data_IF_347592544840
#
_entry.id   IF_347592544840
#
_cell.length_a   1.000
_cell.length_b   1.000
_cell.length_c   1.000
_cell.angle_alpha   90.00
_cell.angle_beta   90.00
_cell.angle_gamma   90.00
#
_symmetry.space_group_name_H-M   'P 1'
#
loop_
_entity.id
_entity.type
_entity.pdbx_description
1 polymer ?
#
# COMPACT_ATOMS: atom_id res chain seq x y z
N UNK A 1 11.11 -7.33 4.16
CA UNK A 1 11.45 -8.33 3.26
C UNK A 1 10.09 -8.28 2.17
N UNK A 2 10.62 -8.83 0.94
CA UNK A 2 9.27 -8.43 0.09
C UNK A 2 8.38 -9.24 -0.17
N UNK A 3 7.53 -8.99 -0.60
CA UNK A 3 6.31 -9.71 -1.11
C UNK A 3 6.74 -11.02 -1.76
N UNK A 4 7.11 -12.62 -1.41
CA UNK A 4 6.70 -13.82 -2.28
C UNK A 4 6.49 -14.01 -3.39
N UNK A 5 5.12 -13.76 -3.13
CA UNK A 5 4.03 -14.33 -4.54
C UNK A 5 3.20 -12.53 -5.17
N UNK A 6 3.74 -11.92 -5.17
CA UNK A 6 3.13 -11.03 -5.64
C UNK A 6 1.86 -10.94 -6.82
N UNK A 7 1.18 -10.41 -6.86
CA UNK A 7 -0.68 -10.83 -7.82
C UNK A 7 -0.29 -10.00 -9.16
N UNK A 8 -0.37 -10.26 -9.85
CA UNK A 8 0.12 -9.31 -11.74
C UNK A 8 -1.45 -9.27 -11.81
N UNK A 9 -1.61 -7.80 -12.94
CA UNK A 9 -2.31 -7.38 -13.52
C UNK A 9 -2.21 -7.03 -14.51
N UNK A 10 -3.04 -7.44 -15.62
CA UNK A 10 -2.67 -6.57 -17.03
C UNK A 10 -3.55 -5.17 -16.64
N UNK A 11 -2.50 -4.36 -16.92
CA UNK A 11 -3.39 -3.08 -16.77
C UNK A 11 -4.39 -2.44 -18.41
N UNK A 12 -5.89 -2.84 -18.03
CA UNK A 12 -6.81 -2.68 -18.58
C UNK A 12 -7.45 -1.29 -18.99
N UNK A 13 -6.72 -0.06 -18.97
CA UNK A 13 -6.60 1.05 -19.95
C UNK A 13 -7.08 1.42 -20.36
N UNK A 14 -7.98 1.56 -21.04
CA UNK A 14 -8.76 2.02 -22.07
C UNK A 14 -8.39 3.05 -22.97
N UNK A 15 -7.31 4.31 -22.60
CA UNK A 15 -6.48 4.77 -23.28
C UNK A 15 -4.86 4.39 -22.49
N UNK A 16 -4.68 3.33 -23.18
CA UNK A 16 -2.99 2.78 -23.14
C UNK A 16 -2.37 3.67 -23.69
N UNK A 17 -1.45 4.50 -22.78
CA UNK A 17 -0.32 5.12 -23.08
C UNK A 17 0.65 4.51 -23.64
N UNK A 18 1.47 4.02 -24.88
CA UNK A 18 2.71 3.33 -25.19
C UNK A 18 3.55 4.16 -24.74
N UNK A 19 4.42 3.11 -23.98
CA UNK A 19 5.37 4.37 -23.19
C UNK A 19 5.41 4.81 -21.73
N UNK A 20 4.27 5.16 -21.41
CA UNK A 20 3.63 6.03 -20.08
C UNK A 20 3.55 4.78 -19.32
N UNK A 21 2.62 4.12 -19.63
CA UNK A 21 1.63 2.88 -18.97
C UNK A 21 2.33 1.54 -19.08
N UNK A 22 2.42 1.05 -17.74
CA UNK A 22 2.96 0.18 -17.71
C UNK A 22 1.63 -1.37 -17.92
N UNK A 23 2.09 -2.30 -18.72
CA UNK A 23 1.55 -3.02 -19.35
C UNK A 23 0.78 -4.03 -18.33
N UNK A 24 1.24 -4.44 -17.21
CA UNK A 24 0.97 -5.28 -16.00
C UNK A 24 1.37 -4.30 -14.66
N UNK A 25 0.46 -4.11 -13.92
CA UNK A 25 0.72 -3.94 -12.82
C UNK A 25 0.78 -4.96 -11.87
N UNK A 26 1.90 -5.06 -10.67
CA UNK A 26 2.17 -5.83 -9.46
C UNK A 26 1.29 -5.10 -8.00
N UNK A 27 0.66 -6.02 -7.49
CA UNK A 27 0.27 -5.62 -5.80
C UNK A 27 0.39 -6.73 -5.37
N UNK A 28 0.94 -6.17 -3.93
CA UNK A 28 1.59 -7.10 -2.69
C UNK A 28 0.06 -7.96 -2.52
N UNK A 29 0.53 -9.62 -2.30
CA UNK A 29 -0.45 -10.35 -2.35
C UNK A 29 -0.89 -10.39 -1.30
N UNK A 30 -0.59 -9.55 0.09
CA UNK A 30 -1.45 -9.49 1.31
C UNK A 30 -1.43 -10.45 2.04
N UNK A 31 -0.86 -11.81 2.02
CA UNK A 31 -0.90 -12.74 3.35
C UNK A 31 0.31 -13.51 3.18
N UNK A 32 1.69 -13.63 2.20
CA UNK A 32 2.84 -13.64 2.95
C UNK A 32 3.35 -12.82 4.17
N UNK A 33 4.45 -13.45 4.46
CA UNK A 33 5.64 -12.88 5.93
C UNK A 33 5.99 -11.41 5.35
N UNK A 34 6.48 -11.21 4.58
CA UNK A 34 6.42 -10.17 3.34
C UNK A 34 5.67 -8.77 3.45
N UNK A 35 4.55 -9.46 2.81
CA UNK A 35 3.24 -8.87 2.99
C UNK A 35 2.59 -7.79 4.63
N UNK A 36 2.93 -9.11 5.49
CA UNK A 36 2.14 -8.99 6.91
C UNK A 36 3.22 -8.04 7.28
N UNK A 37 4.39 -8.12 7.76
CA UNK A 37 5.40 -7.44 8.44
C UNK A 37 5.71 -5.88 7.22
N UNK A 38 5.18 -5.78 6.18
CA UNK A 38 4.97 -4.52 5.79
C UNK A 38 3.55 -3.73 5.89
N UNK A 39 2.15 -4.16 6.04
CA UNK A 39 1.50 -3.75 6.60
C UNK A 39 1.66 -3.45 8.31
N UNK A 40 2.04 -4.34 8.88
CA UNK A 40 2.71 -3.82 10.78
C UNK A 40 3.63 -2.18 10.14
N UNK A 41 4.32 -2.81 9.77
CA UNK A 41 5.44 -1.08 9.67
C UNK A 41 4.89 -0.15 9.43
N UNK A 42 3.71 -0.05 8.40
CA UNK A 42 2.84 0.88 7.92
C UNK A 42 1.49 1.49 8.99
N UNK A 43 1.61 0.34 9.63
CA UNK A 43 0.31 0.94 10.82
C UNK A 43 1.40 1.34 11.87
N UNK A 44 3.12 1.08 12.17
CA UNK A 44 3.57 1.34 13.50
C UNK A 44 4.26 2.77 12.84
N UNK A 45 4.38 3.03 11.66
CA UNK A 45 4.80 4.48 11.85
C UNK A 45 3.94 5.20 11.77
N UNK A 46 2.23 5.30 11.10
CA UNK A 46 1.23 5.93 11.33
C UNK A 46 0.77 6.27 12.90
N UNK A 47 0.80 5.10 13.78
CA UNK A 47 0.24 4.70 15.28
C UNK A 47 1.34 5.67 16.10
N UNK A 48 2.51 5.39 15.60
CA UNK A 48 4.04 5.87 16.60
C UNK A 48 3.76 7.88 16.10
N UNK A 49 3.68 7.95 15.17
CA UNK A 49 3.45 9.85 14.73
C UNK A 49 2.13 10.20 15.25
N UNK A 50 1.10 9.27 15.36
CA UNK A 50 -0.44 9.77 16.30
C UNK A 50 -0.03 10.13 17.80
N UNK A 51 1.10 8.86 18.51
CA UNK A 51 1.09 8.90 19.78
C UNK A 51 2.28 10.14 20.11
N UNK A 52 3.10 10.47 18.97
CA UNK A 52 3.90 12.13 18.88
C UNK A 52 2.89 13.42 18.99
N UNK A 53 2.50 13.65 18.05
CA UNK A 53 1.43 14.25 17.86
C UNK A 53 0.68 14.79 18.81
N UNK A 54 -0.25 13.50 19.54
CA UNK A 54 -0.68 13.84 20.59
C UNK A 54 -0.17 14.38 21.85
N UNK A 55 1.33 13.78 22.29
CA UNK A 55 1.70 13.97 23.14
C UNK A 55 2.47 15.84 23.37
N UNK A 56 3.02 16.10 21.67
CA UNK A 56 3.11 17.50 21.57
C UNK A 56 2.02 18.37 21.67
N UNK A 57 1.05 18.10 21.58
CA UNK A 57 0.00 18.98 21.77
C UNK A 57 -0.63 19.02 23.51
N UNK A 58 0.65 18.29 24.30
CA UNK A 58 -0.32 18.46 25.64
C UNK A 58 -1.46 17.42 25.96
N UNK A 59 -1.59 16.45 25.53
CA UNK A 59 -2.55 15.42 25.35
C UNK A 59 -1.58 13.67 26.07
N UNK A 60 -2.63 13.02 26.07
CA UNK A 60 -1.99 11.48 26.60
C UNK A 60 -2.90 10.40 25.86
N UNK A 61 -1.92 9.11 25.70
CA UNK A 61 -2.32 7.90 25.07
C UNK A 61 -2.76 6.52 26.63
N UNK A 62 -3.66 5.86 26.20
CA UNK A 62 -3.62 4.85 27.20
C UNK A 62 -3.49 3.97 26.21
N UNK A 63 -3.70 2.24 26.34
CA UNK A 63 -3.04 1.38 26.17
C UNK A 63 -3.97 0.07 26.83
N UNK A 64 -5.24 0.25 26.68
CA UNK A 64 -6.27 -0.68 27.33
C UNK A 64 -6.17 -2.32 26.10
N UNK A 65 -6.33 -2.85 27.16
CA UNK A 65 -6.66 -4.31 26.35
C UNK A 65 -8.25 -4.76 26.94
N UNK A 66 -9.59 -4.78 25.83
CA UNK A 66 -10.40 -5.26 26.42
C UNK A 66 -10.93 -6.52 26.28
N UNK A 67 -10.80 -7.71 27.00
CA UNK A 67 -11.17 -8.82 27.03
C UNK A 67 -12.89 -9.39 27.68
N UNK A 68 -13.35 -10.39 26.53
CA UNK A 68 -14.84 -10.52 27.13
C UNK A 68 -14.73 -11.55 28.12
N UNK A 69 -15.63 -11.56 28.63
CA UNK A 69 -15.98 -12.47 29.89
C UNK A 69 -16.43 -13.98 28.81
N UNK A 70 -16.23 -15.12 29.83
CA UNK A 70 -16.89 -16.18 29.37
C UNK A 70 -18.32 -16.17 29.04
N UNK A 71 -19.18 -15.39 30.09
CA UNK A 71 -20.90 -15.27 29.85
C UNK A 71 -20.98 -14.29 28.50
N UNK A 72 -20.25 -13.12 28.10
CA UNK A 72 -20.50 -12.09 27.23
C UNK A 72 -19.37 -12.36 25.84
N UNK A 73 -18.93 -13.62 25.48
CA UNK A 73 -18.03 -14.36 24.40
C UNK A 73 -19.46 -14.11 23.55
N UNK A 74 -18.91 -13.65 22.29
CA UNK A 74 -20.08 -14.02 20.77
C UNK A 74 -19.29 -15.09 20.47
N UNK A 75 -20.65 -15.65 19.95
CA UNK A 75 -20.14 -17.09 19.05
C UNK A 75 -21.30 -17.00 17.98
N UNK A 76 -20.78 -17.33 16.56
CA UNK A 76 -21.44 -17.92 15.10
C UNK A 76 -21.67 -18.81 15.45
N UNK A 77 -22.99 -19.18 15.27
CA UNK A 77 -23.70 -20.74 15.16
C UNK A 77 -23.96 -20.76 13.64
N UNK A 78 -23.51 -21.74 13.22
CA UNK A 78 -24.09 -22.37 11.67
C UNK A 78 -24.48 -23.67 11.42
N UNK A 79 -25.24 -24.48 10.18
CA UNK A 79 -25.37 -25.62 10.54
C UNK A 79 -24.30 -26.08 9.18
N UNK A 80 -23.61 -27.09 9.64
CA UNK A 80 -22.88 -27.86 8.97
C UNK A 80 -22.98 -28.99 7.65
N UNK A 81 -22.26 -29.39 7.20
CA UNK A 81 -22.27 -30.28 6.17
C UNK A 81 -23.39 -31.35 6.18
N UNK A 82 -23.52 -32.13 7.31
CA UNK A 82 -23.83 -33.20 7.97
C UNK A 82 -25.35 -32.82 8.91
N UNK A 83 -25.47 -31.16 8.92
CA UNK A 83 -27.02 -30.79 9.06
C UNK A 83 -27.15 -30.57 10.76
N UNK A 84 -25.95 -30.70 11.16
CA UNK A 84 -25.60 -30.30 12.94
C UNK A 84 -25.31 -29.06 12.80
N UNK A 85 -26.03 -28.45 14.25
CA UNK A 85 -25.69 -26.95 14.37
C UNK A 85 -24.29 -27.24 15.13
N UNK A 86 -23.16 -26.22 14.67
CA UNK A 86 -21.81 -26.00 15.22
C UNK A 86 -21.82 -24.44 15.83
N UNK A 87 -20.57 -24.11 16.09
CA UNK A 87 -20.45 -22.60 16.57
C UNK A 87 -19.10 -22.73 16.38
N UNK A 88 -18.64 -21.03 16.47
CA UNK A 88 -17.19 -20.98 16.49
C UNK A 88 -16.95 -19.54 17.20
N UNK A 89 -16.17 -19.41 18.31
CA UNK A 89 -16.17 -18.25 18.91
C UNK A 89 -15.95 -17.29 18.05
N UNK A 90 -16.38 -15.73 18.21
CA UNK A 90 -16.49 -14.30 17.03
C UNK A 90 -16.04 -13.06 17.89
N UNK A 91 -15.72 -12.22 16.76
CA UNK A 91 -15.83 -11.01 17.75
C UNK A 91 -17.73 -10.28 17.32
N UNK A 92 -17.98 -9.31 17.91
CA UNK A 92 -19.23 -8.56 17.64
C UNK A 92 -18.68 -6.88 17.50
N UNK A 93 -18.65 -6.24 16.53
CA UNK A 93 -18.48 -5.33 15.85
C UNK A 93 -19.35 -3.81 16.74
N UNK A 94 -20.46 -4.25 16.98
CA UNK A 94 -21.44 -3.73 17.71
C UNK A 94 -20.90 -3.39 18.92
N UNK A 95 -20.58 -3.58 19.80
CA UNK A 95 -20.01 -4.10 21.38
C UNK A 95 -18.86 -3.23 21.72
N UNK A 96 -17.80 -3.21 20.59
CA UNK A 96 -16.98 -1.46 20.63
C UNK A 96 -17.45 -0.40 20.17
N UNK A 97 -18.90 -0.62 19.26
CA UNK A 97 -19.68 0.69 19.00
C UNK A 97 -20.50 1.50 20.32
N UNK A 98 -21.19 -0.04 21.04
CA UNK A 98 -21.59 0.52 22.40
C UNK A 98 -20.76 0.72 23.23
N UNK A 99 -19.73 0.25 23.59
CA UNK A 99 -18.34 1.56 24.75
C UNK A 99 -17.90 2.34 23.76
N UNK A 100 -17.61 2.95 22.74
CA UNK A 100 -16.92 3.78 22.42
C UNK A 100 -18.28 4.82 22.19
N UNK A 101 -19.53 4.86 22.12
CA UNK A 101 -21.00 6.02 22.26
C UNK A 101 -20.61 6.10 23.47
N UNK A 102 -21.11 4.92 24.13
CA UNK A 102 -21.61 5.34 26.07
C UNK A 102 -19.91 6.16 26.62
N UNK A 103 -18.93 5.55 25.64
CA UNK A 103 -17.69 6.68 26.69
C UNK A 103 -17.46 7.62 26.07
N UNK A 104 -18.15 7.80 25.29
CA UNK A 104 -17.96 9.68 24.46
C UNK A 104 -19.45 10.34 25.70
N UNK A 105 -19.90 9.82 24.96
CA UNK A 105 -21.39 10.52 25.88
C UNK A 105 -21.40 10.85 27.12
N UNK A 106 -20.65 10.01 27.86
CA UNK A 106 -20.35 10.70 29.37
C UNK A 106 -19.27 11.90 29.54
N UNK A 107 -18.33 12.31 28.13
CA UNK A 107 -17.34 13.40 28.83
C UNK A 107 -18.03 14.17 27.98
N UNK A 108 -19.23 13.94 26.52
CA UNK A 108 -19.93 15.08 26.23
C UNK A 108 -21.01 16.17 27.14
N UNK A 109 -21.57 14.79 27.84
CA UNK A 109 -22.56 15.14 29.06
C UNK A 109 -21.54 16.65 30.24
N UNK A 110 -20.37 16.18 29.89
CA UNK A 110 -19.28 17.18 30.74
C UNK A 110 -18.63 18.27 30.14
N UNK A 111 -19.55 18.13 28.74
CA UNK A 111 -18.68 19.46 27.82
C UNK A 111 -17.42 19.09 27.09
N UNK A 112 -16.81 17.38 27.03
CA UNK A 112 -15.62 17.66 26.11
C UNK A 112 -16.55 16.90 24.44
N UNK A 113 -16.59 17.86 23.22
CA UNK A 113 -17.39 16.82 22.49
C UNK A 113 -16.26 16.60 21.09
N UNK A 114 -14.73 16.64 21.35
CA UNK A 114 -13.74 16.61 20.58
C UNK A 114 -12.29 16.04 21.51
N UNK A 115 -11.31 16.19 20.81
CA UNK A 115 -10.36 15.63 21.12
C UNK A 115 -10.43 13.86 21.31
N UNK A 116 -10.97 13.36 21.20
CA UNK A 116 -10.81 11.88 21.58
C UNK A 116 -10.56 11.24 19.98
N UNK A 117 -9.53 10.49 19.63
CA UNK A 117 -9.55 9.43 19.00
C UNK A 117 -9.16 8.39 19.41
N UNK A 118 -9.40 6.77 18.38
CA UNK A 118 -8.95 5.44 18.70
C UNK A 118 -7.83 4.86 17.66
N UNK A 119 -6.97 4.06 18.15
CA UNK A 119 -6.87 2.86 17.07
C UNK A 119 -7.10 1.58 17.70
N UNK A 120 -7.91 0.66 16.95
CA UNK A 120 -8.24 -0.80 17.98
C UNK A 120 -8.06 -1.94 16.96
N UNK A 121 -7.53 -2.73 17.79
CA UNK A 121 -7.10 -3.98 16.77
C UNK A 121 -7.82 -5.45 17.33
N UNK A 122 -8.37 -6.07 16.96
CA UNK A 122 -9.46 -7.69 17.08
C UNK A 122 -7.72 -8.61 17.38
N UNK A 123 -7.66 -9.59 18.39
CA UNK A 123 -6.69 -10.18 18.39
C UNK A 123 -7.49 -11.83 19.53
N UNK A 124 -7.63 -12.55 18.77
CA UNK A 124 -7.79 -13.95 19.20
C UNK A 124 -6.65 -14.65 20.12
N UNK A 125 -6.94 -15.03 21.52
CA UNK A 125 -5.81 -14.79 22.46
C UNK A 125 -5.32 -16.76 21.84
N UNK A 126 -3.82 -16.90 22.09
CA UNK A 126 -3.10 -18.08 21.95
C UNK A 126 -3.69 -19.06 23.06
N UNK A 127 -2.89 -20.29 23.32
CA UNK A 127 -3.69 -21.26 23.66
C UNK A 127 -4.05 -21.50 25.02
N UNK A 128 -3.82 -20.26 25.67
CA UNK A 128 -4.66 -20.60 27.15
C UNK A 128 -5.41 -19.37 27.68
N UNK A 129 -5.89 -18.37 26.43
CA UNK A 129 -6.89 -17.70 26.93
C UNK A 129 -7.90 -17.96 26.35
N UNK A 130 -8.05 -18.88 24.77
CA UNK A 130 -9.18 -19.02 23.99
C UNK A 130 -10.02 -17.99 23.63
N UNK A 131 -10.03 -16.71 24.29
CA UNK A 131 -11.12 -15.33 23.89
C UNK A 131 -10.62 -14.24 23.03
N UNK A 132 -11.38 -13.88 22.23
CA UNK A 132 -11.57 -12.47 21.46
C UNK A 132 -10.82 -11.88 22.50
N UNK A 133 -10.55 -11.17 21.87
CA UNK A 133 -9.56 -9.18 22.91
C UNK A 133 -9.45 -8.24 22.33
N UNK A 134 -9.43 -7.15 22.31
CA UNK A 134 -8.80 -6.28 21.97
C UNK A 134 -7.83 -4.98 21.83
N UNK A 135 -7.10 -4.91 21.55
CA UNK A 135 -5.58 -4.23 21.90
C UNK A 135 -6.38 -2.59 21.28
N UNK A 136 -6.79 -1.66 22.32
CA UNK A 136 -6.65 -0.38 21.72
C UNK A 136 -5.73 0.95 22.26
N UNK A 137 -5.03 1.90 21.25
CA UNK A 137 -4.92 3.44 21.36
C UNK A 137 -5.63 4.20 21.91
N UNK A 138 -5.68 4.86 23.16
CA UNK A 138 -6.86 5.59 23.57
C UNK A 138 -6.26 6.80 23.49
N UNK A 139 -6.63 8.16 22.39
CA UNK A 139 -5.56 9.19 21.97
C UNK A 139 -6.86 10.40 22.80
N UNK A 140 -6.26 11.06 23.91
CA UNK A 140 -6.55 12.48 24.43
C UNK A 140 -5.68 13.59 24.45
N UNK A 141 -6.54 14.23 23.80
CA UNK A 141 -6.04 15.53 23.59
C UNK A 141 -6.18 16.64 25.15
N UNK A 142 -5.37 17.55 24.99
CA UNK A 142 -5.48 18.46 26.32
C UNK A 142 -6.70 18.97 26.97
N UNK A 143 -7.77 18.87 26.05
CA UNK A 143 -9.29 19.15 26.90
C UNK A 143 -9.33 18.04 27.68
N UNK A 144 -8.91 16.99 27.70
CA UNK A 144 -9.17 16.09 29.07
C UNK A 144 -8.13 16.38 30.07
N UNK A 145 -7.22 17.53 30.01
CA UNK A 145 -6.52 17.41 31.20
C UNK A 145 -6.85 17.85 32.54
N UNK A 146 -8.18 18.35 32.73
CA UNK A 146 -9.51 18.55 33.95
C UNK A 146 -9.17 17.39 34.68
N UNK A 147 -9.13 15.66 33.69
CA UNK A 147 -9.32 14.26 34.68
C UNK A 147 -7.94 14.06 35.26
N UNK A 148 -7.35 13.45 35.94
CA UNK A 148 -6.25 12.81 36.23
C UNK A 148 -6.44 11.56 35.44
N UNK A 149 -5.15 10.92 35.59
CA UNK A 149 -5.06 9.42 34.78
C UNK A 149 -6.21 8.19 35.41
N UNK A 150 -5.87 8.35 36.66
CA UNK A 150 -6.82 7.40 37.23
C UNK A 150 -8.09 7.00 36.93
N UNK A 151 -8.59 8.86 37.35
CA UNK A 151 -10.14 8.86 36.22
C UNK A 151 -10.38 8.52 34.93
N UNK A 152 -9.26 8.81 34.60
CA UNK A 152 -9.75 8.51 33.00
C UNK A 152 -9.62 6.61 32.98
N UNK A 153 -8.76 5.47 33.49
CA UNK A 153 -8.55 4.82 33.19
C UNK A 153 -9.58 3.71 33.98
N UNK A 154 -9.99 4.79 35.08
CA UNK A 154 -11.32 3.77 35.56
C UNK A 154 -12.48 4.25 34.89
N UNK A 155 -12.80 5.26 33.70
CA UNK A 155 -13.67 5.48 33.10
C UNK A 155 -13.95 4.56 31.79
N UNK A 156 -12.56 3.91 31.40
CA UNK A 156 -12.30 3.06 30.40
C UNK A 156 -12.71 1.90 30.86
N UNK A 157 -12.39 1.40 32.34
CA UNK A 157 -12.95 0.27 32.94
C UNK A 157 -13.99 0.02 32.94
N UNK A 158 -15.20 1.05 33.19
CA UNK A 158 -16.24 1.04 33.34
C UNK A 158 -17.16 1.14 32.60
N UNK A 159 -17.12 1.71 31.38
CA UNK A 159 -17.71 1.66 30.18
C UNK A 159 -17.84 0.13 29.62
N UNK A 160 -16.54 -0.72 29.58
CA UNK A 160 -16.68 -1.82 28.91
C UNK A 160 -17.29 -2.84 29.75
N UNK A 161 -18.72 -3.09 29.43
CA UNK A 161 -19.55 -3.82 30.00
C UNK A 161 -19.81 -5.36 29.65
N UNK A 162 -18.57 -5.82 29.00
CA UNK A 162 -18.50 -7.33 28.22
C UNK A 162 -17.52 -8.09 28.78
N UNK A 163 -16.90 -7.57 29.73
CA UNK A 163 -15.73 -8.18 30.52
C UNK A 163 -14.63 -7.32 30.97
N UNK A 164 -13.14 -7.69 30.82
CA UNK A 164 -12.51 -7.31 32.04
C UNK A 164 -11.62 -6.24 30.84
N UNK A 165 -11.14 -5.16 31.68
CA UNK A 165 -10.61 -4.36 30.91
C UNK A 165 -8.52 -4.67 31.75
N UNK A 166 -7.96 -4.97 31.14
CA UNK A 166 -6.42 -5.38 31.47
C UNK A 166 -5.41 -3.88 30.88
N UNK A 167 -4.55 -4.17 31.37
CA UNK A 167 -3.09 -3.33 31.14
C UNK A 167 -1.74 -4.53 30.88
N UNK A 168 -1.07 -4.12 29.86
CA UNK A 168 -0.14 -4.53 29.69
C UNK A 168 0.87 -4.73 30.82
N UNK A 169 1.37 -5.68 31.48
CA UNK A 169 2.41 -5.85 32.85
C UNK A 169 3.76 -5.18 32.87
N UNK A 170 4.26 -5.06 31.62
CA UNK A 170 5.38 -4.05 31.26
C UNK A 170 5.22 -2.69 30.84
N UNK A 171 4.36 -2.34 29.84
CA UNK A 171 4.29 -1.07 29.30
C UNK A 171 2.96 -0.27 30.15
N UNK A 172 2.47 -0.79 31.02
CA UNK A 172 1.33 -0.24 32.14
C UNK A 172 0.46 -0.03 30.67
N UNK A 173 -0.88 1.06 31.99
CA UNK A 173 -2.22 1.47 30.95
C UNK A 173 -1.91 2.85 30.26
N UNK A 174 -1.22 3.38 30.66
CA UNK A 174 -0.95 4.81 30.22
C UNK A 174 0.88 4.32 29.28
N UNK A 175 0.63 5.00 27.97
CA UNK A 175 1.80 5.06 27.31
C UNK A 175 2.70 5.76 27.71
N UNK A 176 4.10 5.26 28.03
CA UNK A 176 4.96 6.23 28.08
C UNK A 176 5.44 6.84 26.75
N UNK A 177 5.60 8.18 26.96
CA UNK A 177 6.01 8.95 25.54
C UNK A 177 7.59 8.82 25.54
N UNK A 178 8.06 8.41 26.51
CA UNK A 178 9.63 7.88 26.09
C UNK A 178 9.79 6.65 25.97
N UNK A 179 8.96 5.55 25.39
CA UNK A 179 8.70 4.53 25.31
C UNK A 179 7.86 4.13 23.91
N UNK A 180 7.75 5.35 23.17
CA UNK A 180 6.90 5.40 22.02
C UNK A 180 7.06 4.63 21.06
N UNK A 181 8.47 4.19 20.71
CA UNK A 181 8.75 3.44 19.91
C UNK A 181 8.53 1.69 20.21
N UNK A 182 8.47 1.46 21.05
CA UNK A 182 8.30 0.26 21.67
C UNK A 182 6.97 0.06 21.76
N UNK A 183 6.19 0.66 22.30
CA UNK A 183 4.91 1.06 22.40
C UNK A 183 4.15 0.86 21.13
N UNK A 184 4.37 1.53 20.36
CA UNK A 184 4.05 1.96 19.07
C UNK A 184 4.06 0.78 17.99
N UNK A 185 5.20 -0.12 18.05
CA UNK A 185 5.16 -1.34 17.44
C UNK A 185 5.14 -2.35 18.26
N UNK A 186 4.64 -2.39 19.66
CA UNK A 186 3.94 -3.70 20.00
C UNK A 186 2.48 -3.44 19.93
N UNK A 187 1.84 -2.56 19.97
CA UNK A 187 0.38 -2.48 18.81
C UNK A 187 0.12 -2.64 17.49
N UNK A 188 1.08 -2.45 16.92
CA UNK A 188 0.97 -2.68 15.11
C UNK A 188 1.37 -4.32 15.03
N UNK A 189 1.73 -4.86 16.07
CA UNK A 189 1.86 -6.50 16.03
C UNK A 189 0.13 -6.99 16.17
N UNK A 190 -0.53 -6.56 16.52
CA UNK A 190 -1.79 -6.70 16.92
C UNK A 190 -2.45 -6.81 15.24
N UNK A 191 -2.26 -5.85 14.24
CA UNK A 191 -2.59 -5.88 13.10
C UNK A 191 -2.27 -7.20 12.33
N UNK A 192 -1.54 -8.08 12.82
CA UNK A 192 -1.15 -8.98 11.62
C UNK A 192 -1.80 -11.08 12.67
N UNK A 193 -1.61 -10.39 13.81
CA UNK A 193 -2.44 -11.55 14.63
C UNK A 193 -3.46 -11.99 14.51
N UNK A 194 -4.36 -11.07 13.89
CA UNK A 194 -5.92 -11.70 13.30
C UNK A 194 -5.92 -12.41 12.35
N UNK A 195 -5.03 -13.06 11.74
CA UNK A 195 -4.79 -14.51 10.92
C UNK A 195 -5.04 -15.64 11.50
N UNK A 196 -4.44 -15.86 13.01
CA UNK A 196 -5.03 -16.66 13.68
C UNK A 196 -5.60 -17.25 14.27
N UNK A 197 -6.93 -16.44 13.85
CA UNK A 197 -8.33 -16.49 13.90
C UNK A 197 -8.90 -17.36 13.28
N UNK A 198 -7.98 -17.02 11.51
CA UNK A 198 -8.59 -18.05 10.47
C UNK A 198 -8.12 -19.46 10.56
N UNK A 199 -6.91 -19.55 11.78
CA UNK A 199 -6.49 -20.88 11.53
C UNK A 199 -6.66 -21.99 12.53
N UNK A 200 -8.27 -21.29 13.16
CA UNK A 200 -8.69 -22.05 14.33
C UNK A 200 -9.85 -23.02 13.65
N UNK A 201 -9.42 -24.65 14.51
CA UNK A 201 -9.95 -25.54 13.52
C UNK A 201 -11.55 -25.65 13.61
N UNK A 202 -12.68 -24.86 14.51
CA UNK A 202 -14.02 -24.27 14.24
C UNK A 202 -14.05 -23.47 12.73
N UNK A 203 -12.88 -22.64 12.45
CA UNK A 203 -13.14 -21.54 11.58
C UNK A 203 -12.84 -21.99 10.22
N UNK A 204 -11.80 -22.93 10.41
CA UNK A 204 -11.32 -23.84 9.03
C UNK A 204 -12.29 -24.39 8.66
N UNK A 205 -13.56 -25.05 9.50
CA UNK A 205 -14.78 -26.03 8.88
C UNK A 205 -16.21 -25.17 8.66
N UNK A 206 -15.86 -24.07 9.34
CA UNK A 206 -17.19 -22.95 9.13
C UNK A 206 -16.29 -22.62 7.54
N UNK A 207 -15.23 -22.17 7.27
CA UNK A 207 -14.66 -21.88 5.76
C UNK A 207 -15.13 -22.89 4.54
N UNK A 208 -14.72 -24.23 5.03
CA UNK A 208 -14.46 -25.47 4.24
C UNK A 208 -16.34 -25.33 3.79
N UNK A 209 -16.80 -25.40 5.03
CA UNK A 209 -18.61 -25.68 4.67
C UNK A 209 -19.26 -24.26 4.07
N UNK A 210 -18.96 -23.17 4.14
CA UNK A 210 -19.72 -22.42 3.38
C UNK A 210 -18.76 -21.42 1.99
N UNK A 211 -17.59 -21.51 2.45
CA UNK A 211 -16.47 -20.53 1.67
C UNK A 211 -17.03 -19.44 1.86
N UNK A 212 -16.06 -18.85 0.73
CA UNK A 212 -16.04 -17.13 0.86
C UNK A 212 -17.39 -16.42 0.54
N UNK A 213 -18.20 -16.84 0.52
CA UNK A 213 -19.46 -16.04 0.33
C UNK A 213 -20.29 -16.47 1.90
N UNK A 214 -19.94 -17.54 3.03
CA UNK A 214 -20.45 -17.30 4.21
C UNK A 214 -19.31 -16.56 4.93
N UNK A 215 -18.08 -16.52 4.56
CA UNK A 215 -17.08 -15.39 5.40
C UNK A 215 -17.40 -14.00 5.04
N UNK A 216 -18.52 -13.59 3.85
CA UNK A 216 -19.01 -12.33 3.65
C UNK A 216 -19.79 -12.17 4.29
N UNK A 217 -20.93 -13.38 4.64
CA UNK A 217 -22.15 -12.87 5.33
C UNK A 217 -21.98 -12.43 6.84
N UNK A 218 -20.87 -13.13 7.59
CA UNK A 218 -20.76 -13.09 8.94
C UNK A 218 -19.11 -11.44 8.53
N UNK A 219 -18.82 -11.17 8.22
CA UNK A 219 -18.10 -10.15 8.22
C UNK A 219 -17.44 -8.80 9.52
N UNK A 220 -18.73 -8.53 9.53
CA UNK A 220 -18.82 -7.75 11.33
C UNK A 220 -19.00 -8.95 12.24
N UNK A 221 -18.12 -10.50 12.23
CA UNK A 221 -18.20 -11.36 13.76
C UNK A 221 -16.71 -11.29 12.94
N UNK A 222 -15.63 -11.19 11.81
CA UNK A 222 -14.43 -11.71 11.56
C UNK A 222 -13.19 -10.54 12.48
N UNK A 223 -12.37 -10.66 13.10
CA UNK A 223 -11.60 -10.31 13.06
C UNK A 223 -11.47 -8.89 12.10
N UNK A 224 -10.91 -7.68 13.01
CA UNK A 224 -11.12 -6.43 12.16
C UNK A 224 -10.25 -5.27 13.09
N UNK A 225 -9.33 -4.74 12.40
CA UNK A 225 -8.95 -2.89 12.80
C UNK A 225 -9.75 -2.03 12.82
N UNK A 226 -10.41 -1.37 13.84
CA UNK A 226 -10.82 0.19 13.67
C UNK A 226 -10.12 0.96 14.10
N UNK A 227 -10.15 2.44 13.36
CA UNK A 227 -9.26 3.49 14.18
C UNK A 227 -10.17 4.66 13.56
N UNK A 228 -9.81 6.08 14.22
CA UNK A 228 -10.17 7.32 13.57
C UNK A 228 -9.38 7.44 12.59
N UNK A 229 -10.64 8.47 11.82
CA UNK A 229 -10.27 8.93 10.84
C UNK A 229 -8.55 9.86 10.90
N UNK A 230 -7.77 9.97 9.95
CA UNK A 230 -6.89 10.81 9.69
C UNK A 230 -5.66 9.96 10.93
N UNK A 231 -5.79 9.06 11.51
CA UNK A 231 -4.79 8.29 12.28
C UNK A 231 -3.33 8.88 11.28
N UNK A 232 -2.37 8.93 11.89
CA UNK A 232 -0.98 9.11 11.19
C UNK A 232 -0.57 10.11 10.36
N UNK A 233 -1.95 11.02 9.86
CA UNK A 233 -1.70 12.45 9.31
C UNK A 233 -0.31 13.15 9.57
N UNK A 234 -0.40 13.62 10.85
CA UNK A 234 1.12 14.49 10.97
C UNK A 234 2.05 13.88 10.24
N UNK A 235 2.53 12.76 9.39
CA UNK A 235 3.40 12.44 8.72
C UNK A 235 3.57 13.26 7.23
N UNK A 236 2.08 13.58 7.40
CA UNK A 236 2.35 14.39 5.79
C UNK A 236 3.24 15.74 5.70
N UNK A 237 2.74 16.39 7.51
CA UNK A 237 3.04 17.65 7.55
C UNK A 237 4.85 17.58 7.83
N UNK A 238 5.01 16.73 8.52
CA UNK A 238 6.31 16.18 8.75
C UNK A 238 7.26 15.62 8.07
N UNK A 239 7.13 15.31 6.49
CA UNK A 239 7.42 15.00 5.28
C UNK A 239 7.75 16.65 4.34
N UNK A 240 6.22 16.85 4.40
CA UNK A 240 6.84 18.14 3.56
C UNK A 240 7.56 19.66 4.25
N UNK A 241 7.57 19.47 5.53
CA UNK A 241 8.51 20.53 6.37
C UNK A 241 9.48 20.34 6.04
N UNK A 242 9.98 18.52 5.78
CA UNK A 242 11.66 18.75 6.03
C UNK A 242 12.62 19.06 4.79
N UNK A 243 13.55 19.84 5.26
CA UNK A 243 14.80 20.14 4.19
C UNK A 243 14.88 19.10 2.80
N UNK A 244 14.95 18.27 3.06
CA UNK A 244 14.89 17.06 2.02
C UNK A 244 13.95 15.95 1.91
N UNK A 245 12.62 16.09 1.60
CA UNK A 245 11.22 15.02 1.42
C UNK A 245 11.82 14.31 0.44
N UNK A 246 12.64 14.07 -0.62
CA UNK A 246 12.49 13.24 -1.53
C UNK A 246 13.59 11.83 -1.16
N UNK A 247 14.45 12.14 0.12
CA UNK A 247 14.90 11.54 0.83
C UNK A 247 14.33 10.24 1.54
N UNK A 248 12.44 10.59 2.23
CA UNK A 248 11.73 9.25 2.17
C UNK A 248 11.24 8.29 1.51
N UNK A 249 11.39 9.18 -0.04
CA UNK A 249 10.91 8.37 -1.25
C UNK A 249 11.54 7.02 -1.34
N UNK A 250 13.07 7.57 -1.26
CA UNK A 250 13.82 7.09 -1.96
C UNK A 250 14.48 5.66 -0.93
N UNK A 251 14.68 6.38 0.50
CA UNK A 251 15.50 5.15 1.66
C UNK A 251 14.32 5.09 3.14
N UNK A 252 13.13 5.86 2.86
CA UNK A 252 12.20 5.43 4.25
C UNK A 252 12.10 6.29 4.81
N UNK A 253 11.46 6.01 6.27
CA UNK A 253 11.26 7.27 6.95
C UNK A 253 12.01 6.11 7.74
N UNK A 254 13.61 7.04 8.63
CA UNK A 254 14.43 6.14 9.53
C UNK A 254 13.63 6.51 11.13
N UNK A 255 13.44 4.59 12.17
CA UNK A 255 13.06 5.16 12.72
C UNK A 255 14.17 4.47 14.05
N UNK A 256 14.61 5.28 14.73
CA UNK A 256 15.59 4.64 15.99
C UNK A 256 15.07 3.50 17.16
N UNK A 257 15.75 2.53 17.59
CA UNK A 257 15.19 1.66 18.04
C UNK A 257 16.36 1.21 18.93
N UNK A 258 16.41 0.35 19.73
CA UNK A 258 17.35 0.26 21.49
C UNK A 258 18.44 -0.69 20.31
N UNK A 259 18.37 -1.49 19.38
CA UNK A 259 19.44 -1.96 18.61
C UNK A 259 19.80 -1.25 17.03
N UNK A 260 19.96 -0.08 16.90
CA UNK A 260 20.21 0.70 15.94
C UNK A 260 19.13 1.40 15.47
N UNK A 261 18.85 1.16 13.87
CA UNK A 261 18.14 1.93 13.55
C UNK A 261 17.12 1.20 12.01
N UNK A 262 16.09 1.60 11.86
CA UNK A 262 15.39 0.50 11.10
C UNK A 262 14.55 1.70 9.92
N UNK A 263 14.65 1.72 8.87
CA UNK A 263 14.15 2.61 7.56
C UNK A 263 12.51 1.17 7.51
N UNK A 264 11.56 2.35 7.27
CA UNK A 264 10.30 2.18 7.04
C UNK A 264 10.02 2.83 5.58
N UNK A 265 9.21 1.94 4.42
CA UNK A 265 8.95 3.30 3.10
C UNK A 265 7.39 3.42 3.79
N UNK A 266 7.15 5.09 3.22
CA UNK A 266 6.53 5.78 3.57
C UNK A 266 5.08 4.77 3.69
N UNK A 267 4.34 4.97 4.75
CA UNK A 267 2.67 4.13 4.98
C UNK A 267 1.74 4.18 3.33
N UNK A 268 1.21 3.54 2.87
CA UNK A 268 0.32 3.72 1.18
C UNK A 268 -0.81 4.92 1.57
N UNK A 269 -1.25 5.14 3.03
CA UNK A 269 -2.14 6.16 3.27
C UNK A 269 -1.34 7.69 2.95
N UNK A 270 -0.30 7.85 3.88
CA UNK A 270 0.50 8.82 3.86
C UNK A 270 1.32 9.01 2.18
N UNK A 271 1.68 8.40 1.44
CA UNK A 271 1.86 8.27 0.28
C UNK A 271 0.71 8.89 -0.64
N UNK A 272 -0.09 8.22 -0.69
CA UNK A 272 -1.48 9.09 -1.21
C UNK A 272 -1.27 10.03 -0.87
N UNK A 273 -1.95 10.71 -0.37
CA UNK A 273 -1.79 11.88 0.81
C UNK A 273 -1.32 12.85 0.28
N UNK A 274 0.14 12.57 -0.44
CA UNK A 274 1.23 13.44 -0.27
C UNK A 274 1.05 13.89 -1.78
N UNK A 275 0.77 12.63 -2.78
CA UNK A 275 1.25 13.02 -3.92
C UNK A 275 0.18 12.74 -4.97
N UNK A 276 -1.41 12.64 -4.33
CA UNK A 276 -2.50 12.69 -4.96
C UNK A 276 -3.29 13.55 -4.36
N UNK A 277 -4.24 14.07 -4.83
CA UNK A 277 -5.43 14.34 -4.69
C UNK A 277 -7.17 13.61 -5.37
N UNK A 278 -7.97 13.52 -4.37
CA UNK A 278 -8.86 12.91 -4.80
C UNK A 278 -9.74 13.74 -5.54
N UNK A 279 -10.33 14.07 -7.03
CA UNK A 279 -11.06 14.79 -7.51
C UNK A 279 -12.40 14.24 -7.23
N UNK A 280 -13.70 14.78 -6.74
CA UNK A 280 -14.86 14.06 -6.35
C UNK A 280 -15.81 13.72 -7.58
N UNK A 281 -15.68 15.04 -8.30
CA UNK A 281 -16.61 15.16 -9.59
C UNK A 281 -16.23 14.26 -11.28
N UNK A 282 -14.46 13.91 -10.95
CA UNK A 282 -14.50 13.39 -12.32
C UNK A 282 -14.02 11.77 -11.53
N UNK A 283 -13.95 11.92 -10.24
CA UNK A 283 -13.65 10.48 -9.52
C UNK A 283 -11.99 9.78 -9.89
N UNK A 284 -11.35 10.90 -10.22
CA UNK A 284 -9.95 10.05 -10.36
C UNK A 284 -9.01 10.59 -9.34
N UNK A 285 -8.11 10.26 -9.52
CA UNK A 285 -6.54 10.82 -8.61
C UNK A 285 -5.91 11.52 -9.62
N UNK A 286 -5.28 12.89 -9.02
CA UNK A 286 -5.04 13.63 -9.77
C UNK A 286 -3.78 13.94 -9.04
N UNK A 287 -2.51 14.27 -9.27
CA UNK A 287 -1.25 13.97 -9.20
C UNK A 287 -1.16 15.98 -8.39
N UNK A 288 -0.87 15.96 -7.20
CA UNK A 288 -0.83 16.97 -6.20
C UNK A 288 0.78 17.82 -6.64
N UNK A 289 0.82 19.16 -6.62
CA UNK A 289 2.26 19.95 -7.00
C UNK A 289 3.39 19.41 -6.16
N UNK A 290 2.97 19.24 -4.69
CA UNK A 290 4.20 18.76 -4.12
C UNK A 290 4.72 16.91 -5.20
N UNK A 291 3.43 16.15 -5.05
CA UNK A 291 3.37 15.04 -5.71
C UNK A 291 4.71 15.39 -7.53
N UNK A 292 4.24 16.01 -8.05
CA UNK A 292 4.76 16.35 -9.64
C UNK A 292 6.38 17.10 -9.03
N UNK A 293 6.58 17.32 -8.05
CA UNK A 293 7.63 18.34 -8.13
C UNK A 293 8.65 17.03 -7.21
N UNK A 294 8.34 16.18 -6.01
CA UNK A 294 9.08 15.26 -5.74
C UNK A 294 9.25 13.98 -6.77
N UNK A 295 8.19 13.81 -7.86
CA UNK A 295 8.45 12.69 -9.40
C UNK A 295 9.25 13.05 -9.79
N UNK A 296 9.50 14.56 -9.89
CA UNK A 296 10.36 15.32 -11.08
C UNK A 296 11.92 14.92 -10.39
N UNK A 297 11.86 15.81 -9.10
CA UNK A 297 13.53 15.33 -8.28
C UNK A 297 13.87 13.55 -8.49
N UNK A 298 13.06 12.59 -8.55
CA UNK A 298 13.19 11.52 -7.92
C UNK A 298 13.58 10.79 -9.75
N UNK A 299 12.76 10.63 -10.42
CA UNK A 299 12.37 10.23 -11.76
C UNK A 299 13.41 11.03 -12.70
N UNK A 300 13.42 12.36 -12.82
CA UNK A 300 14.31 12.46 -14.08
C UNK A 300 15.41 12.37 -13.51
N UNK A 301 16.50 12.54 -12.64
CA UNK A 301 17.54 11.75 -12.63
C UNK A 301 18.03 10.31 -12.91
N UNK A 302 17.30 9.35 -12.04
CA UNK A 302 17.32 8.24 -12.61
C UNK A 302 16.75 7.96 -14.13
N UNK A 303 15.96 8.62 -14.99
CA UNK A 303 15.60 8.43 -16.18
C UNK A 303 17.05 8.82 -16.84
N UNK A 304 17.28 9.95 -16.51
CA UNK A 304 18.99 10.56 -17.31
C UNK A 304 20.02 9.80 -17.43
N UNK A 305 20.51 9.25 -16.06
CA UNK A 305 21.50 8.17 -15.93
C UNK A 305 21.11 6.43 -16.49
N UNK A 306 19.70 6.20 -16.73
CA UNK A 306 19.53 5.00 -17.28
C UNK A 306 19.52 5.36 -18.54
N UNK A 307 19.48 6.31 -19.18
CA UNK A 307 19.72 6.75 -20.68
C UNK A 307 20.97 6.87 -21.01
N UNK A 308 21.69 7.77 -20.09
CA UNK A 308 23.13 7.96 -19.83
C UNK A 308 23.63 6.44 -20.34
N UNK A 309 23.87 5.31 -19.48
CA UNK A 309 23.84 4.26 -19.08
C UNK A 309 23.66 3.87 -21.06
N UNK A 310 22.54 3.76 -21.32
CA UNK A 310 22.08 2.64 -22.25
C UNK A 310 22.77 3.57 -23.33
N UNK A 311 23.18 4.70 -23.49
CA UNK A 311 24.28 5.50 -24.43
C UNK A 311 25.24 5.38 -24.56
N UNK A 312 25.99 4.98 -23.10
CA UNK A 312 27.17 4.23 -22.74
C UNK A 312 27.35 2.60 -23.27
N UNK A 313 26.14 2.24 -22.91
CA UNK A 313 26.22 0.84 -23.79
C UNK A 313 26.62 0.59 -25.02
N UNK A 314 25.19 1.16 -25.82
CA UNK A 314 25.52 1.68 -27.53
C UNK A 314 26.87 2.18 -27.89
N UNK A 315 27.49 2.68 -26.97
CA UNK A 315 28.70 3.42 -27.37
C UNK A 315 29.97 2.32 -27.65
N UNK A 316 29.77 1.89 -26.17
CA UNK A 316 30.67 0.60 -25.56
C UNK A 316 30.70 -0.49 -26.51
N UNK A 317 28.82 -1.24 -27.11
CA UNK A 317 29.06 -1.94 -28.45
C UNK A 317 29.42 -1.28 -29.71
N UNK A 318 30.10 -0.25 -29.99
CA UNK A 318 31.24 0.73 -31.03
C UNK A 318 32.27 0.59 -30.34
N UNK A 319 33.04 0.01 -29.23
CA UNK A 319 34.17 -0.01 -29.12
C UNK A 319 34.68 -1.08 -28.44
N UNK A 320 34.32 -1.98 -27.86
CA UNK A 320 34.89 -3.34 -27.54
C UNK A 320 34.21 -4.07 -28.49
N UNK A 321 35.13 -4.34 -29.44
CA UNK A 321 35.95 -5.50 -30.01
C UNK A 321 34.72 -6.93 -30.92
N UNK A 322 35.48 -6.38 -31.94
CA UNK A 322 35.04 -8.10 -32.68
C UNK A 322 33.81 -8.03 -33.91
N UNK A 323 33.79 -6.99 -34.76
CA UNK A 323 33.16 -7.46 -35.96
C UNK A 323 34.68 -7.40 -36.81
N UNK A 324 34.82 -8.27 -37.45
CA UNK A 324 35.75 -8.08 -38.61
C UNK A 324 35.13 -7.47 -39.39
N UNK A 325 36.08 -6.83 -40.37
CA UNK A 325 35.64 -6.39 -41.84
C UNK A 325 34.42 -7.12 -42.52
N UNK A 326 34.53 -8.00 -42.25
CA UNK A 326 33.77 -9.31 -43.03
C UNK A 326 32.48 -9.12 -41.96
N UNK A 327 32.12 -9.08 -41.38
CA UNK A 327 30.79 -8.91 -40.17
C UNK A 327 30.01 -7.53 -40.93
N UNK A 328 31.29 -6.82 -40.92
CA UNK A 328 30.44 -5.58 -41.26
C UNK A 328 29.77 -5.74 -42.52
N UNK A 329 30.07 -6.17 -43.78
CA UNK A 329 29.87 -6.73 -45.01
C UNK A 329 28.05 -7.00 -45.19
N UNK A 330 28.18 -7.83 -44.00
CA UNK A 330 26.71 -8.59 -43.97
C UNK A 330 25.60 -7.38 -43.09
N UNK A 331 25.94 -7.04 -42.55
CA UNK A 331 24.86 -6.02 -41.42
C UNK A 331 24.51 -5.14 -42.39
N UNK A 332 25.01 -4.21 -43.02
CA UNK A 332 25.27 -3.17 -43.69
C UNK A 332 24.31 -3.23 -45.11
N UNK A 333 23.22 -3.14 -44.94
CA UNK A 333 22.43 -3.22 -46.51
C UNK A 333 23.52 -2.96 -48.09
N UNK A 334 23.87 -3.58 -49.10
CA UNK A 334 24.47 -2.99 -50.04
C UNK A 334 24.32 -1.56 -50.67
N UNK A 335 25.24 -0.25 -50.50
CA UNK A 335 24.75 0.85 -50.40
C UNK A 335 25.10 1.96 -49.64
N UNK A 336 25.64 1.81 -48.37
CA UNK A 336 26.04 2.69 -47.30
C UNK A 336 27.53 2.65 -47.07
N UNK A 337 27.87 4.07 -47.32
CA UNK A 337 29.58 4.18 -46.94
C UNK A 337 29.78 3.95 -45.28
N UNK A 338 30.88 3.46 -45.15
CA UNK A 338 31.25 2.65 -43.88
C UNK A 338 31.62 3.52 -42.70
N UNK A 339 31.27 5.19 -42.66
CA UNK A 339 31.68 6.15 -42.14
C UNK A 339 30.67 6.01 -40.76
N UNK A 340 31.17 6.95 -39.46
CA UNK A 340 30.60 7.11 -38.41
C UNK A 340 28.93 7.57 -38.65
N UNK A 341 28.77 8.32 -40.17
CA UNK A 341 27.47 9.34 -39.80
C UNK A 341 26.54 8.09 -40.07
N UNK A 342 27.17 6.91 -41.04
CA UNK A 342 25.96 5.23 -41.19
C UNK A 342 25.66 4.99 -39.80
N UNK A 343 26.43 4.60 -39.01
CA UNK A 343 26.47 3.90 -37.67
C UNK A 343 25.72 4.57 -36.91
N UNK A 344 25.25 5.69 -36.63
CA UNK A 344 24.29 6.78 -36.08
C UNK A 344 23.62 6.79 -36.84
N UNK A 345 23.01 6.49 -38.35
CA UNK A 345 22.07 6.68 -39.05
C UNK A 345 21.30 5.13 -38.73
N UNK A 346 22.14 4.12 -38.80
CA UNK A 346 21.73 2.27 -38.13
C UNK A 346 21.35 2.25 -36.73
N UNK A 347 21.89 3.74 -36.35
CA UNK A 347 21.35 4.00 -34.19
C UNK A 347 20.18 4.00 -34.87
N UNK A 348 19.87 5.25 -35.09
CA UNK A 348 18.79 6.10 -35.52
C UNK A 348 17.77 5.15 -36.22
N UNK A 349 17.70 4.53 -37.24
CA UNK A 349 16.94 2.88 -37.61
C UNK A 349 16.59 2.26 -36.92
N UNK A 350 17.12 1.75 -35.62
CA UNK A 350 17.26 0.26 -34.97
C UNK A 350 16.35 1.56 -33.90
N UNK A 351 16.42 2.60 -33.56
CA UNK A 351 16.09 3.30 -32.38
C UNK A 351 14.48 3.62 -33.05
N UNK A 352 14.46 3.38 -34.41
CA UNK A 352 13.19 4.17 -34.91
C UNK A 352 12.57 4.81 -34.35
N UNK A 353 13.34 6.62 -34.65
CA UNK A 353 13.25 7.99 -34.31
C UNK A 353 12.68 7.72 -32.64
N UNK A 354 13.12 6.96 -31.74
CA UNK A 354 13.34 7.15 -30.45
C UNK A 354 14.71 7.90 -29.38
N UNK A 355 14.20 8.30 -28.59
CA UNK A 355 15.10 8.64 -28.06
C UNK A 355 16.01 7.65 -26.93
N UNK A 356 17.07 8.03 -26.26
CA UNK A 356 17.55 6.99 -24.92
C UNK A 356 17.03 7.08 -24.00
N UNK A 357 16.27 8.76 -23.82
CA UNK A 357 15.37 9.06 -22.86
C UNK A 357 14.01 8.01 -22.88
N UNK A 358 13.21 7.99 -24.26
CA UNK A 358 12.33 6.85 -24.30
C UNK A 358 12.51 6.09 -23.69
N UNK A 359 13.44 5.38 -24.09
CA UNK A 359 14.39 3.79 -24.00
C UNK A 359 14.49 3.50 -22.27
N UNK A 360 15.06 4.40 -21.77
CA UNK A 360 15.18 4.53 -20.23
C UNK A 360 13.82 4.68 -19.88
N UNK A 361 13.04 5.52 -20.03
CA UNK A 361 11.45 5.65 -19.37
C UNK A 361 10.66 3.67 -19.77
N UNK A 362 11.20 3.67 -20.96
CA UNK A 362 10.67 1.88 -21.26
C UNK A 362 11.08 1.07 -19.84
N UNK A 363 12.75 0.97 -20.50
CA UNK A 363 13.26 -0.10 -19.18
C UNK A 363 12.72 -0.06 -17.73
N UNK A 364 12.62 1.56 -17.31
CA UNK A 364 11.82 1.96 -16.08
C UNK A 364 10.94 1.40 -15.72
N UNK A 365 9.51 1.41 -16.47
CA UNK A 365 8.50 1.45 -16.53
C UNK A 365 8.12 -0.37 -16.76
N UNK A 366 9.10 -0.86 -17.53
CA UNK A 366 8.68 -2.51 -17.88
C UNK A 366 9.59 -3.62 -16.78
N UNK A 367 10.29 -3.11 -15.86
CA UNK A 367 11.00 -3.74 -15.10
C UNK A 367 10.49 -4.54 -14.35
N UNK A 368 10.78 -5.80 -14.85
CA UNK A 368 10.01 -6.99 -13.92
C UNK A 368 9.58 -8.06 -14.88
N UNK A 369 9.49 -7.59 -16.15
CA UNK A 369 9.17 -9.10 -17.29
C UNK A 369 10.75 -9.64 -17.55
N UNK A 370 11.09 -10.61 -16.89
CA UNK A 370 12.47 -10.92 -17.00
C UNK A 370 12.58 -11.36 -18.16
N UNK A 371 13.25 -10.76 -19.15
CA UNK A 371 13.81 -11.61 -20.01
C UNK A 371 15.86 -11.40 -19.73
N UNK A 372 15.77 -12.16 -18.76
CA UNK A 372 16.87 -13.46 -18.74
C UNK A 372 17.18 -14.70 -19.16
N UNK A 373 17.55 -14.28 -20.30
CA UNK A 373 18.33 -15.70 -20.98
C UNK A 373 19.58 -15.64 -20.33
N UNK A 374 20.65 -16.66 -19.66
CA UNK A 374 21.72 -16.85 -18.40
C UNK A 374 23.07 -16.83 -19.23
N UNK A 375 22.90 -15.68 -20.29
CA UNK A 375 24.07 -14.78 -20.81
C UNK A 375 24.20 -13.43 -20.88
N UNK A 376 25.06 -13.05 -19.89
CA UNK A 376 25.29 -11.72 -19.65
C UNK A 376 25.19 -10.71 -20.77
N UNK A 377 25.08 -10.90 -22.14
CA UNK A 377 24.49 -10.07 -23.52
C UNK A 377 23.38 -9.72 -23.39
N UNK A 378 22.89 -8.32 -23.46
CA UNK A 378 21.91 -8.06 -24.47
C UNK A 378 22.04 -7.86 -25.59
N UNK A 379 21.37 -8.69 -26.48
CA UNK A 379 21.39 -8.82 -27.72
C UNK A 379 20.46 -7.94 -28.21
N UNK A 380 20.64 -6.98 -29.20
CA UNK A 380 19.40 -5.91 -29.55
C UNK A 380 18.29 -6.77 -30.26
N UNK A 381 18.42 -7.78 -30.95
CA UNK A 381 17.69 -8.81 -31.71
C UNK A 381 16.67 -9.21 -30.72
N UNK A 382 16.87 -9.41 -29.26
CA UNK A 382 15.84 -10.28 -28.24
C UNK A 382 15.04 -8.91 -28.24
N UNK A 383 15.31 -7.67 -27.90
CA UNK A 383 14.01 -6.62 -27.90
C UNK A 383 13.26 -7.04 -28.69
N UNK A 384 13.35 -6.95 -29.90
CA UNK A 384 12.82 -7.33 -31.27
C UNK A 384 12.02 -8.71 -31.35
N UNK A 385 12.49 -9.66 -30.87
CA UNK A 385 11.79 -10.83 -31.42
C UNK A 385 10.26 -11.29 -30.61
N UNK A 386 9.92 -10.16 -29.93
CA UNK A 386 8.93 -10.06 -29.26
C UNK A 386 8.19 -9.43 -30.24
N UNK A 387 8.73 -8.25 -30.50
CA UNK A 387 8.07 -7.57 -31.68
C UNK A 387 6.40 -8.40 -32.36
N UNK A 388 6.89 -9.49 -32.79
CA UNK A 388 6.33 -10.50 -33.29
C UNK A 388 4.79 -10.94 -32.84
N UNK A 389 5.09 -11.09 -31.22
CA UNK A 389 4.46 -11.36 -30.12
C UNK A 389 3.42 -10.46 -29.68
N UNK A 390 4.22 -9.08 -29.29
CA UNK A 390 3.50 -7.78 -29.20
C UNK A 390 2.55 -7.32 -30.63
N UNK A 391 3.15 -7.31 -31.76
CA UNK A 391 2.18 -7.60 -32.79
C UNK A 391 0.95 -8.42 -32.97
N UNK A 392 1.11 -9.63 -32.65
CA UNK A 392 0.04 -10.40 -32.40
C UNK A 392 -0.82 -9.90 -31.05
N UNK A 393 -0.40 -9.08 -30.34
CA UNK A 393 -1.08 -9.02 -28.92
C UNK A 393 -2.09 -7.68 -29.12
N UNK A 394 -0.97 -6.89 -29.76
CA UNK A 394 -1.65 -5.35 -30.57
C UNK A 394 -2.66 -5.43 -31.59
N UNK A 395 -2.14 -6.75 -32.74
CA UNK A 395 -3.09 -6.94 -33.72
C UNK A 395 -4.84 -7.30 -33.28
N UNK A 396 -4.71 -8.11 -32.09
CA UNK A 396 -5.77 -8.41 -31.34
C UNK A 396 -6.32 -7.26 -30.82
N UNK A 397 -6.04 -6.70 -29.65
CA UNK A 397 -6.35 -5.51 -29.66
C UNK A 397 -6.88 -4.74 -30.70
N UNK A 398 -6.57 -4.56 -31.89
CA UNK A 398 -7.06 -3.50 -32.89
C UNK A 398 -7.68 -3.80 -33.58
N UNK A 399 -8.39 -5.50 -33.64
CA UNK A 399 -9.56 -5.78 -34.09
C UNK A 399 -10.78 -6.08 -33.34
N UNK A 400 -10.81 -5.25 -31.92
CA UNK A 400 -11.91 -4.62 -31.68
C UNK A 400 -12.09 -2.97 -31.72
N UNK A 401 -11.96 -2.47 -32.66
CA UNK A 401 -12.53 -1.45 -33.03
C UNK A 401 -11.99 0.07 -32.61
N UNK A 402 -10.68 0.56 -32.53
CA UNK A 402 -10.40 1.60 -31.59
C UNK A 402 -9.87 2.38 -32.87
N UNK A 403 -10.66 3.14 -33.36
CA UNK A 403 -9.63 4.39 -34.57
C UNK A 403 -9.18 5.32 -33.04
N UNK A 404 -8.16 5.60 -33.64
CA UNK A 404 -6.98 6.81 -33.14
C UNK A 404 -6.96 7.53 -34.34
N UNK A 405 -7.52 8.76 -33.94
CA UNK A 405 -6.95 10.17 -34.85
C UNK A 405 -6.52 10.98 -34.02
N UNK A 406 -4.61 11.36 -33.66
CA UNK A 406 -4.49 12.44 -32.99
C UNK A 406 -4.02 13.66 -34.86
N UNK A 407 -4.79 14.59 -34.19
CA UNK A 407 -4.71 15.61 -35.03
C UNK A 407 -6.14 15.34 -35.78
N UNK A 408 -7.24 15.87 -35.72
CA UNK A 408 -7.41 17.18 -36.34
C UNK A 408 -9.07 17.75 -35.15
N UNK A 409 -8.94 19.31 -35.62
CA UNK A 409 -10.00 20.49 -34.85
C UNK A 409 -10.08 20.59 -33.45
N UNK A 410 -9.43 21.55 -33.46
CA UNK A 410 -9.78 23.04 -32.14
C UNK A 410 -11.08 23.38 -33.63
N UNK A 411 -12.55 23.57 -32.78
CA UNK A 411 -13.40 24.53 -33.82
C UNK A 411 -14.72 22.86 -33.46
N UNK A 412 -15.83 23.41 -32.29
CA UNK A 412 -17.45 23.15 -33.27
C UNK A 412 -17.85 22.42 -32.25
N UNK A 413 -18.82 22.40 -30.99
CA UNK A 413 -19.72 22.25 -30.29
C UNK A 413 -20.33 21.15 -29.76
N UNK A 414 -20.50 20.74 -28.54
CA UNK A 414 -20.64 20.20 -28.36
C UNK A 414 -22.42 19.97 -28.38
N UNK A 415 -22.99 18.86 -28.72
CA UNK A 415 -24.30 18.09 -28.50
C UNK A 415 -24.08 16.90 -27.30
N UNK A 416 -24.89 17.46 -26.75
CA UNK A 416 -25.75 16.13 -26.18
C UNK A 416 -25.56 14.68 -26.30
N UNK A 417 -25.46 14.54 -24.29
CA UNK A 417 -26.07 13.42 -23.48
C UNK A 417 -25.49 12.05 -22.79
N UNK A 418 -25.80 11.51 -21.42
CA UNK A 418 -24.86 10.81 -20.82
C UNK A 418 -25.37 9.79 -20.73
N UNK A 419 -24.69 8.52 -20.63
CA UNK A 419 -24.65 7.07 -20.10
C UNK A 419 -23.53 7.02 -19.44
N UNK A 420 -23.83 7.18 -17.59
CA UNK A 420 -24.12 5.82 -16.98
C UNK A 420 -23.18 5.19 -16.62
N UNK A 421 -22.42 5.42 -15.62
CA UNK A 421 -22.17 4.52 -14.47
C UNK A 421 -21.79 2.89 -14.57
N UNK A 422 -20.79 2.28 -14.02
CA UNK A 422 -20.79 1.45 -13.12
C UNK A 422 -19.85 1.52 -12.53
N UNK A 423 -19.58 1.62 -11.40
CA UNK A 423 -18.46 1.22 -10.00
C UNK A 423 -18.93 -0.55 -9.57
N UNK A 424 -17.58 -0.84 -10.20
CA UNK A 424 -17.15 -2.10 -9.36
C UNK A 424 -15.76 -2.51 -9.29
N UNK A 425 -15.23 -2.06 -8.18
CA UNK A 425 -14.26 -2.26 -7.16
C UNK A 425 -14.28 -3.31 -6.26
N UNK A 426 -14.65 -5.07 -6.45
CA UNK A 426 -14.12 -5.41 -5.30
C UNK A 426 -12.72 -6.48 -5.63
#
# INVERSE_FOLDING_TARGET
>A
MACEHPNTFVNRTRSFLLGLDKPMFTSPCGKCEGCRKDMQNQWWLRVRQEVIDCYDKGGRVFFPTFTYSERCMPKHYYRNGDGRVDFFPCFNHQDKNRYLNSFRKQFEREGITKGFKYFWVSEYGEINTKRGHYHALLFFDATYNKYSDEEIIQRIKDHWAFGIVGANKELGMKVNPYLITQNSSYVSKYTTKSLEFFDQPKVKAFIECKGMIGLKAVKDKLPKKFCSKGIGKGLVDFIKDSDDPKKFFLEGIQILMDEGSKNINIPRYIYDKLMFRYDKETGFKEMTEFGQNISQQIFEPQIRESASNLRMQSLAINIRSKVSDKDIEQFIPIGYDKDINTLAKLINHYMNGRTFEQLAIYKKVFKGMTILDDSDYIFLEDVFYDEKKFMRYANRINNEKCRISISDRLSQDWTDEPMLKKDSYL
#
